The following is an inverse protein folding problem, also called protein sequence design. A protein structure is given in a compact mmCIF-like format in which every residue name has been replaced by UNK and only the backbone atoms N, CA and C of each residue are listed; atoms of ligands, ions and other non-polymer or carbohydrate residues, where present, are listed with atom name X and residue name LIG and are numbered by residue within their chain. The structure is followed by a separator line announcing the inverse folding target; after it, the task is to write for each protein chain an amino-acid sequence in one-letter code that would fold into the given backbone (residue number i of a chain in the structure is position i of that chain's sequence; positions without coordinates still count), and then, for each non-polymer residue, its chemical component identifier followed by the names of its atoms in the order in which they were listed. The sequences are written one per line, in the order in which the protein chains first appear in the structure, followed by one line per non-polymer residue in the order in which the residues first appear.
data_IF_533753745350
#
_entry.id   IF_533753745350
#
_cell.length_a   1.000
_cell.length_b   1.000
_cell.length_c   1.000
_cell.angle_alpha   90.00
_cell.angle_beta   90.00
_cell.angle_gamma   90.00
#
_symmetry.space_group_name_H-M   'P 1'
#
loop_
_entity.id
_entity.type
_entity.pdbx_description
1 polymer ?
#
# COMPACT_ATOMS: atom_id res chain seq x y z
N UNK A 1 33.28 16.06 11.35
CA UNK A 1 32.56 14.51 10.51
C UNK A 1 31.35 13.84 11.79
N UNK A 2 30.50 13.47 11.78
CA UNK A 2 29.46 12.56 12.61
C UNK A 2 30.22 11.46 12.83
N UNK A 3 30.76 10.77 13.93
CA UNK A 3 31.47 9.95 13.79
C UNK A 3 31.12 8.73 14.45
N UNK A 4 29.49 8.38 13.87
CA UNK A 4 28.74 7.29 14.85
C UNK A 4 27.72 6.26 13.78
N UNK A 5 28.83 6.33 12.50
CA UNK A 5 28.22 5.19 12.08
C UNK A 5 29.34 4.21 11.55
N UNK A 6 29.35 2.67 12.28
CA UNK A 6 30.27 1.86 12.75
C UNK A 6 30.18 0.44 11.40
N UNK A 7 29.58 0.49 10.20
CA UNK A 7 29.59 0.00 9.29
C UNK A 7 30.50 -0.08 8.40
N UNK A 8 31.34 0.62 8.22
CA UNK A 8 32.58 0.75 7.10
C UNK A 8 33.61 -0.32 7.94
N UNK A 9 33.66 -0.37 9.19
CA UNK A 9 34.41 -0.99 10.17
C UNK A 9 34.52 -2.74 10.38
N UNK A 10 33.59 -2.84 9.80
CA UNK A 10 33.21 -4.53 9.34
C UNK A 10 33.88 -5.21 8.96
N UNK A 11 35.06 -5.73 9.44
CA UNK A 11 36.00 -6.53 8.19
C UNK A 11 35.58 -8.11 8.20
N UNK A 12 33.83 -8.28 8.41
CA UNK A 12 33.03 -9.31 8.02
C UNK A 12 33.66 -10.19 6.44
N UNK A 13 34.25 -10.82 6.07
CA UNK A 13 34.34 -11.37 4.78
C UNK A 13 33.61 -12.57 5.02
N UNK A 14 32.38 -13.07 4.22
CA UNK A 14 31.31 -14.60 4.30
C UNK A 14 30.24 -13.76 3.16
N UNK A 15 29.18 -14.62 3.95
CA UNK A 15 27.98 -14.40 2.66
C UNK A 15 26.83 -13.12 3.73
N UNK A 16 27.27 -11.98 3.22
CA UNK A 16 26.62 -11.16 3.85
C UNK A 16 25.20 -10.56 3.53
N UNK A 17 24.59 -10.68 2.15
CA UNK A 17 23.53 -11.02 1.88
C UNK A 17 23.07 -11.74 1.31
N UNK A 18 21.43 -12.07 1.64
CA UNK A 18 20.69 -12.92 1.28
C UNK A 18 19.42 -12.87 0.58
N UNK A 19 18.60 -13.28 -0.66
CA UNK A 19 17.62 -12.58 -0.75
C UNK A 19 17.04 -13.94 -1.39
N UNK A 20 15.49 -14.05 -1.58
CA UNK A 20 14.40 -14.72 -2.10
C UNK A 20 12.77 -14.55 -2.23
N UNK A 21 12.54 -14.93 -3.78
CA UNK A 21 11.81 -14.35 -3.89
C UNK A 21 10.88 -15.37 -4.71
N UNK A 22 9.76 -15.78 -4.65
CA UNK A 22 8.66 -16.56 -4.87
C UNK A 22 7.31 -15.59 -5.54
N UNK A 23 6.83 -16.77 -6.18
CA UNK A 23 5.35 -16.84 -6.96
C UNK A 23 4.80 -18.20 -7.25
N UNK A 24 2.89 -18.18 -6.85
CA UNK A 24 2.63 -19.55 -6.67
C UNK A 24 1.30 -18.38 -7.25
N UNK A 25 0.90 -19.38 -8.73
CA UNK A 25 -0.83 -19.03 -9.06
C UNK A 25 -1.25 -20.37 -8.41
N UNK A 26 -1.95 -20.61 -7.65
CA UNK A 26 -2.71 -21.51 -6.93
C UNK A 26 -3.98 -21.66 -7.97
N UNK A 27 -4.88 -21.05 -8.20
CA UNK A 27 -5.54 -21.01 -9.30
C UNK A 27 -5.75 -20.23 -10.43
N UNK A 28 -6.72 -20.18 -11.12
CA UNK A 28 -6.97 -19.01 -12.42
C UNK A 28 -6.88 -18.04 -12.03
N UNK A 29 -8.01 -17.92 -10.46
CA UNK A 29 -8.27 -16.53 -9.83
C UNK A 29 -7.82 -16.57 -8.27
N UNK A 30 -6.48 -16.99 -8.24
CA UNK A 30 -5.79 -17.17 -6.97
C UNK A 30 -4.08 -17.06 -7.36
N UNK A 31 -4.02 -15.70 -6.52
CA UNK A 31 -2.45 -15.51 -7.08
C UNK A 31 -1.34 -15.20 -5.18
N UNK A 32 -0.47 -15.66 -5.00
CA UNK A 32 0.54 -15.45 -4.14
C UNK A 32 2.24 -15.03 -4.83
N UNK A 33 2.75 -13.99 -4.29
CA UNK A 33 3.87 -13.08 -4.78
C UNK A 33 4.94 -13.02 -3.01
N UNK A 34 5.88 -13.09 -2.80
CA UNK A 34 6.64 -12.40 -1.89
C UNK A 34 8.16 -12.71 -2.18
N UNK A 35 8.80 -11.62 -1.39
CA UNK A 35 9.65 -11.18 -1.67
C UNK A 35 10.94 -11.08 0.03
N UNK A 36 11.73 -11.39 -0.26
CA UNK A 36 12.55 -10.91 1.23
C UNK A 36 14.31 -10.85 0.57
N UNK A 37 14.86 -9.57 1.28
CA UNK A 37 16.49 -9.66 1.52
C UNK A 37 16.65 -9.47 3.08
N UNK A 38 17.60 -9.95 3.32
CA UNK A 38 18.70 -10.16 4.41
C UNK A 38 19.92 -9.68 4.45
N UNK A 39 20.30 -8.83 5.24
CA UNK A 39 21.71 -8.20 5.31
C UNK A 39 22.22 -8.67 6.24
N UNK A 40 23.52 -9.09 6.74
CA UNK A 40 23.82 -9.28 8.45
C UNK A 40 24.68 -8.38 8.73
N UNK A 41 25.07 -7.58 7.67
CA UNK A 41 25.61 -6.20 8.23
C UNK A 41 24.49 -5.54 9.00
N UNK A 42 23.38 -5.53 9.24
CA UNK A 42 22.06 -4.81 9.35
C UNK A 42 21.83 -5.52 10.98
N UNK A 43 22.24 -6.95 10.95
CA UNK A 43 21.69 -7.77 11.86
C UNK A 43 20.16 -7.78 11.58
N UNK A 44 19.60 -7.88 10.36
CA UNK A 44 18.17 -7.74 10.45
C UNK A 44 17.44 -7.83 8.76
N UNK A 45 16.00 -8.31 8.96
CA UNK A 45 15.48 -8.22 7.27
C UNK A 45 15.78 -7.12 6.93
N UNK A 46 16.79 -6.54 5.65
CA UNK A 46 16.18 -5.29 4.89
C UNK A 46 15.25 -4.86 4.21
N UNK A 47 14.69 -5.52 3.85
CA UNK A 47 13.05 -5.39 3.71
C UNK A 47 12.29 -7.08 3.18
N UNK A 48 10.93 -6.88 2.97
CA UNK A 48 10.44 -8.14 2.68
C UNK A 48 8.98 -7.51 2.73
N UNK A 49 8.42 -8.36 1.23
CA UNK A 49 7.03 -7.80 1.03
C UNK A 49 6.13 -9.62 0.92
N UNK A 50 4.66 -9.15 1.27
CA UNK A 50 4.01 -10.23 0.37
C UNK A 50 2.74 -9.89 -0.15
N UNK A 51 1.99 -10.32 -1.05
CA UNK A 51 0.90 -10.36 -1.58
C UNK A 51 0.27 -11.60 -2.26
N UNK A 52 -1.07 -11.43 -1.22
CA UNK A 52 -1.80 -12.66 -1.61
C UNK A 52 -3.10 -11.86 -2.39
N UNK A 53 -3.62 -12.27 -3.86
CA UNK A 53 -4.51 -11.98 -4.40
C UNK A 53 -5.96 -12.73 -4.90
N UNK A 54 -7.04 -12.73 -4.60
CA UNK A 54 -8.21 -13.37 -4.88
C UNK A 54 -8.59 -12.57 -6.52
N UNK A 55 -8.59 -12.33 -7.88
CA UNK A 55 -9.39 -11.97 -8.75
C UNK A 55 -9.54 -12.67 -9.66
N UNK A 56 -11.05 -12.43 -10.10
CA UNK A 56 -12.37 -13.29 -10.87
C UNK A 56 -12.56 -12.54 -12.10
N UNK A 57 -12.42 -11.45 -12.35
CA UNK A 57 -12.69 -10.34 -12.96
C UNK A 57 -12.42 -8.82 -12.64
N UNK A 58 -12.46 -7.55 -13.30
CA UNK A 58 -11.85 -6.28 -13.32
C UNK A 58 -12.91 -6.19 -12.60
N UNK A 59 -14.04 -6.11 -11.55
CA UNK A 59 -14.71 -6.24 -10.64
C UNK A 59 -15.00 -6.69 -9.82
N UNK A 60 -14.12 -7.76 -9.13
CA UNK A 60 -14.35 -8.85 -8.44
C UNK A 60 -13.19 -9.16 -7.91
N UNK A 61 -12.19 -8.48 -7.10
CA UNK A 61 -11.45 -8.98 -6.42
C UNK A 61 -10.92 -8.40 -4.49
N UNK A 62 -9.97 -9.19 -4.41
CA UNK A 62 -9.79 -8.92 -2.84
C UNK A 62 -8.31 -9.39 -3.10
N UNK A 63 -7.69 -8.08 -2.92
CA UNK A 63 -5.95 -8.05 -2.32
C UNK A 63 -5.38 -8.34 -1.01
N UNK A 64 -5.20 -9.16 -0.26
CA UNK A 64 -3.76 -8.23 0.87
C UNK A 64 -2.62 -8.28 0.82
N UNK A 65 -1.94 -7.34 1.05
CA UNK A 65 -0.61 -7.38 1.19
C UNK A 65 0.17 -7.07 2.21
N UNK A 66 1.17 -6.85 2.42
CA UNK A 66 2.27 -6.46 3.60
C UNK A 66 3.68 -6.32 3.32
N UNK A 67 4.45 -4.95 3.55
CA UNK A 67 5.37 -4.31 3.04
C UNK A 67 6.32 -4.15 4.54
N UNK A 68 7.50 -4.51 4.53
CA UNK A 68 8.49 -4.16 5.68
C UNK A 68 9.76 -3.82 4.99
N UNK A 69 10.15 -2.78 6.00
CA UNK A 69 11.79 -2.04 5.94
C UNK A 69 12.27 -1.90 7.43
N UNK A 70 13.70 -2.11 7.83
CA UNK A 70 14.05 -2.04 8.64
C UNK A 70 14.17 -0.91 9.09
N UNK A 71 14.39 -0.12 10.31
CA UNK A 71 14.74 0.83 10.56
C UNK A 71 16.62 0.52 10.43
N UNK A 72 17.30 -0.37 10.51
CA UNK A 72 18.61 -0.67 10.37
C UNK A 72 18.66 -0.11 8.94
N UNK A 73 17.68 -0.68 8.00
CA UNK A 73 18.23 -0.22 6.51
C UNK A 73 17.42 1.07 6.23
N UNK A 74 16.84 1.51 6.66
CA UNK A 74 16.82 3.40 6.48
C UNK A 74 17.75 3.72 7.29
N UNK A 75 18.13 3.35 8.20
CA UNK A 75 19.58 4.16 8.74
C UNK A 75 21.15 3.85 8.20
N UNK A 76 21.04 2.78 7.24
CA UNK A 76 22.17 2.40 6.87
C UNK A 76 22.05 3.18 4.92
N UNK A 77 20.34 2.82 4.73
CA UNK A 77 20.41 3.32 3.08
C UNK A 77 19.94 4.98 3.10
N UNK A 78 19.41 5.52 4.21
CA UNK A 78 18.95 6.93 3.90
C UNK A 78 19.04 7.74 5.37
N UNK A 79 20.27 8.09 5.76
CA UNK A 79 20.95 8.70 6.97
C UNK A 79 20.25 9.90 6.89
N UNK A 80 20.28 11.05 6.63
CA UNK A 80 19.55 12.03 6.85
C UNK A 80 18.25 12.25 7.27
N UNK A 81 17.27 10.67 7.22
CA UNK A 81 16.27 10.36 7.61
C UNK A 81 16.27 9.50 8.54
N UNK A 82 16.99 8.97 9.00
CA UNK A 82 17.16 8.14 9.66
C UNK A 82 16.79 8.89 11.93
N UNK A 83 17.07 9.95 11.44
CA UNK A 83 17.01 10.93 13.00
C UNK A 83 15.24 11.22 13.43
N UNK A 84 14.85 11.35 11.98
CA UNK A 84 13.61 12.01 12.05
C UNK A 84 12.51 10.95 12.64
N UNK A 85 12.02 11.34 13.65
CA UNK A 85 10.61 10.57 14.26
C UNK A 85 9.95 9.76 12.89
N UNK A 86 9.41 10.50 12.20
CA UNK A 86 8.70 9.98 10.94
C UNK A 86 9.32 8.85 10.35
N UNK A 87 10.46 8.41 10.16
CA UNK A 87 10.94 7.94 9.34
C UNK A 87 11.57 6.27 10.32
N UNK A 88 12.37 7.12 11.13
CA UNK A 88 13.29 6.07 11.77
C UNK A 88 12.17 4.72 12.09
N UNK A 89 11.07 4.79 12.46
CA UNK A 89 10.70 3.34 12.61
C UNK A 89 10.65 2.28 11.40
N UNK A 90 11.39 2.80 10.31
CA UNK A 90 11.12 2.12 8.98
C UNK A 90 9.70 1.60 8.06
N UNK A 91 9.32 1.26 7.49
CA UNK A 91 8.15 0.38 7.47
C UNK A 91 7.47 -0.77 7.90
N UNK A 92 6.13 -1.13 8.37
CA UNK A 92 5.75 -1.87 8.60
C UNK A 92 4.18 -2.00 8.53
N UNK A 93 3.69 -2.19 7.21
CA UNK A 93 2.49 -1.80 6.94
C UNK A 93 1.81 -2.89 6.07
N UNK A 94 0.49 -3.28 6.74
CA UNK A 94 -0.11 -4.21 5.67
C UNK A 94 -1.63 -3.22 5.04
N UNK A 95 -1.80 -3.70 3.64
CA UNK A 95 -2.66 -3.39 3.01
C UNK A 95 -3.30 -4.27 2.42
N UNK A 96 -4.96 -3.27 2.70
CA UNK A 96 -6.17 -4.51 2.13
C UNK A 96 -6.87 -3.61 1.00
N UNK A 97 -7.28 -4.25 -0.03
CA UNK A 97 -7.91 -3.90 -1.12
C UNK A 97 -9.19 -4.63 -1.79
N UNK A 98 -10.08 -4.15 -1.66
CA UNK A 98 -11.45 -5.04 -2.28
C UNK A 98 -12.37 -4.08 -3.30
N UNK A 99 -12.70 -4.97 -4.30
CA UNK A 99 -13.92 -4.51 -5.49
C UNK A 99 -14.34 -5.57 -5.54
N UNK A 100 -15.97 -5.12 -5.13
CA UNK A 100 -17.26 -6.06 -5.37
C UNK A 100 -18.61 -5.50 -5.94
N UNK A 101 -18.74 -6.01 -6.49
CA UNK A 101 -20.82 -5.76 -7.15
C UNK A 101 -21.62 -6.57 -6.02
N UNK A 102 -22.22 -6.05 -5.37
CA UNK A 102 -22.74 -5.89 -4.75
C UNK A 102 -24.47 -6.58 -5.18
N UNK A 103 -25.54 -5.84 -5.80
CA UNK A 103 -25.93 -6.00 -6.20
C UNK A 103 -26.10 -5.39 -7.49
N UNK A 104 -27.18 -5.90 -8.74
CA UNK A 104 -27.19 -5.40 -10.37
C UNK A 104 -27.26 -3.74 -9.95
N UNK A 105 -26.28 -3.27 -11.36
CA UNK A 105 -25.46 -2.24 -11.25
C UNK A 105 -24.91 -1.27 -10.19
N UNK A 106 -25.05 -1.94 -8.76
CA UNK A 106 -23.98 -1.23 -7.72
C UNK A 106 -22.56 -2.16 -7.30
N UNK A 107 -22.08 -1.05 -7.00
CA UNK A 107 -20.19 -1.61 -7.38
C UNK A 107 -19.63 -0.99 -6.29
N UNK A 108 -19.06 -1.36 -4.96
CA UNK A 108 -18.29 -1.25 -3.93
C UNK A 108 -17.07 -1.06 -3.70
N UNK A 109 -15.85 -0.53 -4.09
CA UNK A 109 -14.45 -0.35 -3.60
C UNK A 109 -13.90 0.14 -2.27
N UNK A 110 -13.03 -0.76 -1.47
CA UNK A 110 -12.25 -0.30 -0.30
C UNK A 110 -10.68 -0.32 -0.40
N UNK A 111 -10.16 0.31 0.05
CA UNK A 111 -8.82 0.14 0.40
C UNK A 111 -8.82 0.81 1.89
N UNK A 112 -8.16 -0.55 2.92
CA UNK A 112 -7.46 0.37 4.12
C UNK A 112 -6.06 -0.41 4.28
N UNK A 113 -5.14 1.12 4.49
CA UNK A 113 -3.22 0.98 5.04
C UNK A 113 -3.45 1.14 6.40
N UNK A 114 -2.73 0.14 7.16
CA UNK A 114 -2.26 0.13 8.49
C UNK A 114 -0.92 -0.26 8.52
N UNK A 115 -0.24 1.33 9.55
CA UNK A 115 0.88 1.14 9.72
C UNK A 115 1.02 0.25 11.13
N UNK A 116 1.42 -1.36 11.43
CA UNK A 116 1.66 -1.87 12.61
C UNK A 116 2.61 -1.10 13.29
N UNK A 117 3.53 -0.35 13.27
CA UNK A 117 4.28 0.56 14.07
C UNK A 117 4.13 1.14 14.89
N UNK A 118 3.56 2.26 14.20
CA UNK A 118 2.36 3.33 14.67
C UNK A 118 0.89 2.63 15.13
N UNK A 119 0.53 1.96 14.58
CA UNK A 119 -0.83 1.87 14.93
C UNK A 119 -1.85 2.47 14.44
N UNK A 120 -1.28 2.89 13.83
CA UNK A 120 -2.37 3.90 12.81
C UNK A 120 -2.22 3.84 11.33
N UNK A 121 -3.56 4.47 10.92
CA UNK A 121 -4.40 3.85 9.52
C UNK A 121 -3.70 4.77 8.34
N UNK A 122 -3.06 4.54 8.13
CA UNK A 122 -1.85 5.44 6.54
C UNK A 122 -2.89 6.12 5.71
N UNK A 123 -3.67 5.05 4.93
CA UNK A 123 -4.56 5.34 4.17
C UNK A 123 -6.01 4.88 4.43
N UNK A 124 -7.17 5.31 4.22
CA UNK A 124 -8.28 4.72 3.80
C UNK A 124 -9.37 4.85 2.86
N UNK A 125 -10.05 4.34 2.07
CA UNK A 125 -10.70 4.25 1.12
C UNK A 125 -12.06 3.53 1.21
N UNK A 126 -13.38 4.39 0.88
CA UNK A 126 -14.37 3.68 0.68
C UNK A 126 -15.31 4.36 -0.64
N UNK A 127 -15.30 3.83 -1.64
CA UNK A 127 -16.20 4.18 -3.08
C UNK A 127 -17.25 3.43 -3.19
N UNK A 128 -18.56 3.93 -3.75
CA UNK A 128 -19.47 2.98 -4.28
C UNK A 128 -20.03 3.92 -5.83
N UNK A 129 -20.49 2.94 -6.63
CA UNK A 129 -20.87 3.36 -8.05
C UNK A 129 -22.13 2.80 -8.15
N UNK A 130 -22.79 3.76 -9.05
CA UNK A 130 -24.22 3.02 -9.42
C UNK A 130 -24.06 3.46 -10.87
N UNK A 131 -24.46 2.38 -11.38
CA UNK A 131 -24.04 2.46 -13.13
C UNK A 131 -25.80 2.12 -13.75
N UNK A 132 -26.29 3.31 -14.52
CA UNK A 132 -27.15 3.03 -15.19
C UNK A 132 -26.71 2.78 -17.03
N UNK A 133 -27.59 2.67 -17.55
CA UNK A 133 -27.57 2.54 -19.38
C UNK A 133 -27.03 3.98 -19.94
N UNK A 134 -27.77 5.06 -19.34
CA UNK A 134 -27.14 6.66 -20.15
C UNK A 134 -26.02 7.54 -19.13
N UNK A 135 -26.16 6.88 -17.89
CA UNK A 135 -25.15 7.97 -16.57
C UNK A 135 -24.59 6.72 -15.39
N UNK A 136 -23.59 7.17 -15.15
CA UNK A 136 -23.06 6.30 -13.67
C UNK A 136 -22.97 8.04 -12.91
N UNK A 137 -23.06 7.54 -11.44
CA UNK A 137 -22.57 8.46 -10.41
C UNK A 137 -21.64 7.42 -9.59
N UNK A 138 -20.53 8.13 -9.19
CA UNK A 138 -20.06 7.95 -8.06
C UNK A 138 -19.37 8.80 -7.11
N UNK A 139 -19.79 8.30 -5.45
CA UNK A 139 -19.48 8.45 -4.34
C UNK A 139 -18.34 7.98 -3.72
N UNK A 140 -17.08 9.12 -3.58
CA UNK A 140 -15.86 8.79 -3.16
C UNK A 140 -15.79 8.92 -1.56
N UNK A 141 -15.23 8.77 -0.66
CA UNK A 141 -14.72 9.24 0.87
C UNK A 141 -12.99 8.69 0.51
N UNK A 142 -11.92 9.73 1.01
CA UNK A 142 -10.76 9.12 1.17
C UNK A 142 -10.01 9.80 2.48
N UNK A 143 -9.40 8.89 3.21
CA UNK A 143 -8.92 9.60 4.58
C UNK A 143 -7.41 9.21 4.07
N UNK A 144 -6.60 10.03 4.24
CA UNK A 144 -5.16 9.71 3.92
C UNK A 144 -4.02 10.82 5.11
N UNK A 145 -2.78 10.18 5.49
CA UNK A 145 -1.94 11.13 5.65
C UNK A 145 -1.37 11.87 4.98
N UNK A 146 -1.40 13.24 5.22
CA UNK A 146 -0.62 14.47 4.19
C UNK A 146 0.18 14.91 4.92
N UNK A 147 0.73 14.50 5.63
CA UNK A 147 2.05 15.77 6.59
C UNK A 147 2.22 14.87 7.72
N UNK A 148 3.18 15.89 8.64
CA UNK A 148 3.43 16.06 10.39
C UNK A 148 3.71 17.05 10.92
N UNK A 149 3.25 16.74 12.12
CA UNK A 149 3.10 17.81 12.94
C UNK A 149 4.38 17.71 13.69
N UNK A 150 5.13 18.90 13.93
CA UNK A 150 6.48 18.79 14.66
C UNK A 150 6.33 19.18 15.88
N UNK A 151 5.17 20.20 15.99
CA UNK A 151 4.51 20.95 16.83
C UNK A 151 4.05 20.45 18.46
N UNK A 152 4.24 19.09 18.36
CA UNK A 152 3.15 18.35 19.60
C UNK A 152 4.44 17.14 19.96
N UNK A 153 4.21 16.59 21.47
CA UNK A 153 5.20 16.02 22.06
C UNK A 153 5.68 14.97 21.34
N UNK A 154 7.00 15.05 20.79
CA UNK A 154 6.96 14.04 19.37
C UNK A 154 6.91 13.92 18.20
N UNK A 155 5.80 14.52 17.72
CA UNK A 155 5.36 14.60 16.52
C UNK A 155 4.52 13.70 16.22
N UNK A 156 3.57 13.90 14.99
CA UNK A 156 2.57 13.14 14.69
C UNK A 156 1.83 13.18 13.10
N UNK A 157 1.06 12.26 12.68
CA UNK A 157 0.70 12.59 11.45
C UNK A 157 -0.33 13.45 11.07
N UNK A 158 -0.25 14.10 10.30
CA UNK A 158 -1.26 14.87 9.79
C UNK A 158 -2.40 14.44 9.08
N UNK A 159 -3.82 14.17 9.21
CA UNK A 159 -4.43 13.54 8.63
C UNK A 159 -5.38 14.76 7.62
N UNK A 160 -5.71 14.17 6.00
CA UNK A 160 -6.90 15.01 5.52
C UNK A 160 -7.97 14.10 4.77
N UNK A 161 -9.05 14.43 4.68
CA UNK A 161 -10.11 13.88 4.19
C UNK A 161 -11.22 14.27 3.23
N UNK A 162 -11.16 13.63 2.39
CA UNK A 162 -11.81 13.70 1.09
C UNK A 162 -13.08 13.35 0.76
N UNK A 163 -13.67 14.30 0.58
CA UNK A 163 -14.82 13.36 -0.44
C UNK A 163 -15.33 14.00 -1.61
N UNK A 164 -15.75 13.30 -2.74
CA UNK A 164 -16.21 13.55 -4.08
C UNK A 164 -17.00 12.53 -4.97
N UNK A 165 -18.04 13.25 -5.66
CA UNK A 165 -19.23 13.01 -5.94
C UNK A 165 -18.61 13.08 -7.40
N UNK A 166 -18.99 12.21 -8.44
CA UNK A 166 -18.48 12.53 -9.94
C UNK A 166 -19.49 11.94 -10.51
N UNK A 167 -20.25 12.88 -11.78
CA UNK A 167 -21.43 12.24 -12.39
C UNK A 167 -20.72 12.06 -13.72
N UNK A 168 -21.17 11.02 -14.46
CA UNK A 168 -20.50 10.41 -16.23
C UNK A 168 -21.87 10.48 -16.72
N UNK A 169 -21.81 11.18 -17.99
CA UNK A 169 -22.65 10.82 -18.68
C UNK A 169 -22.04 9.35 -19.98
N UNK A 170 -23.47 8.12 -20.10
CA UNK A 170 -22.54 7.29 -20.71
C UNK A 170 -23.74 6.62 -21.58
N UNK A 171 -23.39 5.75 -22.90
CA UNK A 171 -23.84 6.07 -23.88
C UNK A 171 -23.49 6.77 -25.36
N UNK A 172 -22.31 7.49 -24.92
CA UNK A 172 -21.57 8.12 -26.15
C UNK A 172 -20.65 7.57 -26.38
N UNK A 173 -19.80 6.40 -25.80
CA UNK A 173 -18.76 5.50 -25.94
C UNK A 173 -19.36 4.16 -25.37
N UNK A 174 -18.42 3.11 -25.92
CA UNK A 174 -18.26 1.44 -25.41
C UNK A 174 -18.02 1.41 -23.72
N UNK A 175 -17.58 2.21 -23.42
CA UNK A 175 -17.53 2.18 -22.12
C UNK A 175 -18.58 1.82 -20.90
N UNK A 176 -18.85 0.69 -20.70
CA UNK A 176 -19.47 0.39 -19.76
C UNK A 176 -19.26 -0.25 -19.20
N UNK A 177 -18.26 0.11 -18.42
CA UNK A 177 -17.34 -0.71 -16.91
C UNK A 177 -17.73 -0.12 -15.99
N UNK A 178 -17.60 -1.17 -14.75
CA UNK A 178 -18.22 -0.47 -13.67
C UNK A 178 -17.64 0.75 -12.92
N UNK A 179 -16.22 1.14 -13.74
CA UNK A 179 -15.62 1.82 -12.73
C UNK A 179 -14.64 1.76 -11.76
N UNK A 180 -14.67 0.62 -11.25
CA UNK A 180 -14.05 -0.06 -10.51
C UNK A 180 -12.39 0.07 -10.06
N UNK A 181 -11.71 -0.10 -11.48
CA UNK A 181 -10.43 -0.09 -11.73
C UNK A 181 -9.91 1.62 -11.21
N UNK A 182 -10.63 2.59 -12.00
CA UNK A 182 -10.43 4.31 -11.61
C UNK A 182 -10.64 4.44 -10.26
N UNK A 183 -11.72 3.94 -9.40
CA UNK A 183 -11.95 3.59 -8.02
C UNK A 183 -10.52 3.23 -6.99
N UNK A 184 -10.03 2.40 -7.48
CA UNK A 184 -8.89 1.02 -6.80
C UNK A 184 -7.62 1.87 -6.78
N UNK A 185 -7.46 3.13 -8.10
CA UNK A 185 -6.34 3.93 -8.56
C UNK A 185 -6.27 4.86 -8.14
N UNK A 186 -7.61 5.59 -7.13
CA UNK A 186 -7.05 7.13 -6.89
C UNK A 186 -6.96 7.59 -5.56
N UNK A 187 -6.56 6.39 -4.84
CA UNK A 187 -6.01 6.87 -3.58
C UNK A 187 -4.10 6.86 -3.60
N UNK A 188 -3.78 7.45 -2.07
CA UNK A 188 -1.97 7.66 -2.37
C UNK A 188 -1.64 6.38 -2.24
N UNK A 189 -2.25 5.43 -2.19
CA UNK A 189 -1.48 3.77 -2.15
C UNK A 189 -2.10 2.72 -3.12
N UNK A 190 -2.13 3.19 -4.80
CA UNK A 190 -3.26 2.43 -5.68
C UNK A 190 -2.47 1.24 -5.84
N UNK A 191 -4.05 0.50 -6.03
CA UNK A 191 -4.52 -0.97 -6.55
C UNK A 191 -3.37 -1.10 -7.36
N UNK A 192 -2.60 -2.33 -7.71
CA UNK A 192 -2.11 -3.17 -8.74
C UNK A 192 -2.07 -4.11 -8.19
N UNK A 193 -2.10 -4.57 -10.06
CA UNK A 193 -2.82 -6.27 -10.08
C UNK A 193 -1.17 -6.95 -9.98
N UNK A 194 -1.47 -8.45 -8.95
CA UNK A 194 0.13 -8.84 -8.77
C UNK A 194 0.06 -10.13 -9.21
N UNK A 195 -0.64 -10.38 -9.53
CA UNK A 195 -0.96 -11.75 -10.83
C UNK A 195 0.18 -11.57 -12.22
#
# INVERSE_FOLDING_TARGET
GDDNINWENNDTTGSLVWAGDTYWRIADDWGLRGGIQYDTRLDNVATGNGTIEYRRDENRLVQLNYRYASPEYIQATLPSYSTAAQYKQGISQVGMTASWPIVDRWSVVGAYYFDTNTRKAANQMLGVQYNSCCYAIRLGYERKVNGWDSNNNGGESKYDNTFGINIELRGLSSNYGLGTQQMLRSNILPYQSSL
#
